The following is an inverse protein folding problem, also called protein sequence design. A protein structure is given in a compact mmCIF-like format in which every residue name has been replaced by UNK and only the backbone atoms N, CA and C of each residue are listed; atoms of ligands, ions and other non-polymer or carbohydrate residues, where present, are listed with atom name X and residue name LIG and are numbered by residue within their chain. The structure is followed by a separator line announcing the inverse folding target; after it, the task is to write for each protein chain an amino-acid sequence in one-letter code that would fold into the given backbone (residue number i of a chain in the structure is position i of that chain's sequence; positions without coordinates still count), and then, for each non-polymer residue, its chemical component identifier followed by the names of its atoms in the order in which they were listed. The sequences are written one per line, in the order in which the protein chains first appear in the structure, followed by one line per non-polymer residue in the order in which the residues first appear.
data_IF_146826334066
#
_entry.id   IF_146826334066
#
_cell.length_a   1.000
_cell.length_b   1.000
_cell.length_c   1.000
_cell.angle_alpha   90.00
_cell.angle_beta   90.00
_cell.angle_gamma   90.00
#
_symmetry.space_group_name_H-M   'P 1'
#
loop_
_entity.id
_entity.type
_entity.pdbx_description
1 polymer ?
#
# COMPACT_ATOMS: atom_id res chain seq x y z
N UNK A 1 3.14 3.57 -24.57
CA UNK A 1 3.04 4.93 -24.70
C UNK A 1 3.04 5.52 -23.21
N UNK A 2 3.20 6.57 -22.90
CA UNK A 2 3.10 7.04 -21.37
C UNK A 2 2.18 8.34 -21.57
N UNK A 3 1.09 7.90 -20.87
CA UNK A 3 -0.28 9.53 -21.40
C UNK A 3 0.48 10.63 -20.36
N UNK A 4 0.09 11.74 -21.44
CA UNK A 4 0.57 13.05 -21.07
C UNK A 4 0.69 13.36 -20.11
N UNK A 5 1.67 14.24 -19.14
CA UNK A 5 1.38 15.06 -18.37
C UNK A 5 0.46 15.68 -17.30
N UNK A 6 -1.26 16.15 -18.21
CA UNK A 6 -1.90 16.60 -18.06
C UNK A 6 -2.69 16.03 -17.16
N UNK A 7 -3.39 14.86 -17.75
CA UNK A 7 -3.95 13.48 -17.49
C UNK A 7 -3.81 13.19 -15.93
N UNK A 8 -2.58 12.91 -15.28
CA UNK A 8 -2.08 12.91 -14.15
C UNK A 8 -2.26 13.95 -13.13
N UNK A 9 -1.89 15.23 -13.46
CA UNK A 9 -2.06 16.14 -12.96
C UNK A 9 -3.50 16.47 -12.50
N UNK A 10 -4.51 16.21 -14.00
CA UNK A 10 -6.07 16.52 -13.44
C UNK A 10 -6.68 15.44 -12.71
N UNK A 11 -6.41 14.33 -12.80
CA UNK A 11 -7.07 12.98 -12.33
C UNK A 11 -7.05 12.52 -11.52
N UNK A 12 -5.47 12.87 -10.49
CA UNK A 12 -4.64 12.52 -9.65
C UNK A 12 -4.39 11.44 -9.62
N UNK A 13 -4.23 10.36 -10.76
CA UNK A 13 -3.32 8.79 -10.51
C UNK A 13 -3.31 8.73 -12.18
N UNK A 14 -2.26 7.64 -12.22
CA UNK A 14 -1.91 6.96 -13.17
C UNK A 14 -1.37 5.51 -12.83
N UNK A 15 -2.16 4.47 -13.82
CA UNK A 15 -2.38 2.85 -13.52
C UNK A 15 -1.73 2.88 -14.97
N UNK A 16 -0.59 2.08 -14.57
CA UNK A 16 0.29 1.36 -15.93
C UNK A 16 0.22 -0.38 -15.68
N UNK A 17 -0.10 -0.67 -16.70
CA UNK A 17 -0.17 -2.32 -16.64
C UNK A 17 1.36 -3.25 -17.20
N UNK A 18 1.75 -4.34 -17.05
CA UNK A 18 2.61 -5.32 -16.90
C UNK A 18 3.91 -4.25 -16.81
N UNK A 19 4.17 -3.18 -15.54
CA UNK A 19 5.65 -2.98 -15.32
C UNK A 19 6.64 -3.84 -14.92
N UNK A 20 6.15 -5.24 -14.46
CA UNK A 20 7.02 -5.79 -13.57
C UNK A 20 6.81 -7.35 -14.10
N UNK A 21 7.85 -8.14 -14.48
CA UNK A 21 7.59 -9.38 -14.59
C UNK A 21 7.05 -10.04 -13.54
N UNK A 22 6.56 -10.93 -13.76
CA UNK A 22 5.87 -12.07 -13.34
C UNK A 22 7.01 -12.74 -11.85
N UNK A 23 8.38 -12.87 -12.39
CA UNK A 23 9.19 -13.89 -11.96
C UNK A 23 9.71 -12.91 -10.72
N UNK A 24 9.82 -11.47 -11.26
CA UNK A 24 10.06 -10.38 -9.99
C UNK A 24 9.35 -10.42 -9.18
N UNK A 25 7.80 -10.30 -9.10
CA UNK A 25 6.57 -10.43 -8.18
C UNK A 25 6.55 -11.98 -7.20
N UNK A 26 6.88 -13.48 -7.74
CA UNK A 26 7.20 -14.28 -7.35
C UNK A 26 8.03 -14.21 -6.69
N UNK A 27 8.99 -13.67 -6.75
CA UNK A 27 10.42 -13.51 -6.10
C UNK A 27 9.92 -12.71 -4.84
N UNK A 28 9.56 -11.80 -4.82
CA UNK A 28 8.70 -10.75 -4.01
C UNK A 28 8.07 -11.52 -2.87
N UNK A 29 7.27 -12.27 -3.33
CA UNK A 29 6.35 -13.08 -2.62
C UNK A 29 6.89 -14.27 -2.03
N UNK A 30 7.60 -14.97 -2.77
CA UNK A 30 8.34 -16.16 -2.07
C UNK A 30 9.21 -15.28 -0.83
N UNK A 31 9.94 -14.01 -0.97
CA UNK A 31 10.50 -13.89 0.42
C UNK A 31 9.45 -13.09 1.79
N UNK A 32 7.79 -12.91 1.39
CA UNK A 32 7.67 -12.08 2.21
C UNK A 32 6.75 -13.70 2.90
N UNK A 33 6.84 -15.07 2.15
CA UNK A 33 5.75 -15.72 2.55
C UNK A 33 6.68 -16.81 3.75
N UNK A 34 7.96 -16.86 2.56
CA UNK A 34 9.34 -17.38 4.01
C UNK A 34 9.47 -16.58 5.17
N UNK A 35 9.38 -15.38 5.11
CA UNK A 35 9.59 -14.56 5.93
C UNK A 35 8.72 -14.45 7.44
N UNK A 36 7.69 -14.65 6.97
CA UNK A 36 5.75 -14.66 7.64
C UNK A 36 6.04 -15.99 8.45
N UNK A 37 6.39 -17.24 7.65
CA UNK A 37 6.75 -18.67 8.24
C UNK A 37 8.25 -18.73 9.08
N UNK A 38 9.27 -18.36 8.22
CA UNK A 38 9.96 -18.34 9.69
C UNK A 38 9.58 -17.63 11.04
N UNK A 39 9.00 -16.27 11.27
CA UNK A 39 8.71 -15.78 11.88
C UNK A 39 7.21 -16.24 12.92
N UNK A 40 6.68 -17.27 12.63
CA UNK A 40 5.31 -17.58 13.01
C UNK A 40 4.56 -15.91 12.85
N UNK A 41 4.50 -15.21 11.70
CA UNK A 41 3.63 -14.37 11.51
C UNK A 41 2.15 -14.87 10.88
N UNK A 42 1.15 -14.78 11.44
CA UNK A 42 -0.19 -14.75 11.08
C UNK A 42 -1.29 -14.02 10.95
N UNK A 43 -1.81 -13.85 9.38
CA UNK A 43 -3.17 -12.87 9.16
C UNK A 43 -4.33 -13.16 9.99
N UNK A 44 -4.87 -12.15 10.76
CA UNK A 44 -5.41 -12.40 11.80
C UNK A 44 -6.63 -11.58 10.91
N UNK A 45 -7.33 -12.54 10.15
CA UNK A 45 -8.69 -12.23 9.83
C UNK A 45 -9.80 -12.53 10.54
N UNK A 46 -9.61 -12.80 11.79
CA UNK A 46 -10.99 -12.02 13.22
C UNK A 46 -10.42 -11.29 14.09
N UNK A 47 -11.34 -10.64 14.22
CA UNK A 47 -10.96 -9.91 15.79
C UNK A 47 -10.45 -10.77 16.99
N UNK A 48 -9.21 -10.54 17.52
CA UNK A 48 -8.62 -10.78 18.62
C UNK A 48 -9.45 -11.06 19.88
N UNK A 49 -10.06 -11.53 20.64
CA UNK A 49 -10.42 -10.66 21.90
C UNK A 49 -9.64 -10.88 22.97
N UNK A 50 -8.42 -11.45 22.97
CA UNK A 50 -7.28 -11.64 23.37
C UNK A 50 -6.50 -10.50 23.49
N UNK A 51 -5.96 -9.70 22.30
CA UNK A 51 -5.19 -8.49 22.30
C UNK A 51 -6.69 -7.40 22.10
N UNK A 52 -5.75 -6.43 23.33
CA UNK A 52 -6.86 -5.37 22.92
C UNK A 52 -6.48 -4.35 22.34
N UNK A 53 -5.14 -4.65 22.15
CA UNK A 53 -4.18 -3.48 20.87
C UNK A 53 -3.83 -4.27 19.60
N UNK A 54 -3.68 -3.43 18.53
CA UNK A 54 -3.11 -3.97 17.54
C UNK A 54 -1.51 -4.65 17.95
N UNK A 55 -1.49 -5.27 17.70
CA UNK A 55 0.40 -5.83 17.84
C UNK A 55 1.34 -5.47 16.72
N UNK A 56 2.12 -5.20 17.15
CA UNK A 56 3.53 -4.54 16.49
C UNK A 56 4.55 -5.30 16.84
N UNK A 57 5.65 -5.60 15.92
CA UNK A 57 6.93 -6.78 15.47
C UNK A 57 7.84 -5.70 15.44
N UNK A 58 8.36 -5.91 16.04
CA UNK A 58 9.41 -4.95 16.33
C UNK A 58 10.74 -5.59 17.11
N UNK A 59 12.34 -5.39 15.94
CA UNK A 59 13.04 -5.93 16.66
C UNK A 59 12.60 -7.85 17.35
N UNK A 60 12.10 -8.49 16.72
CA UNK A 60 11.64 -10.02 16.77
C UNK A 60 10.73 -10.20 17.82
N UNK A 61 10.27 -8.87 18.46
CA UNK A 61 8.90 -9.35 19.68
C UNK A 61 8.13 -8.37 19.97
N UNK A 62 6.92 -8.49 19.50
CA UNK A 62 5.65 -8.11 19.76
C UNK A 62 5.44 -7.03 21.15
N UNK A 63 5.41 -6.20 20.27
CA UNK A 63 5.14 -4.75 21.41
C UNK A 63 3.60 -4.05 21.60
N UNK A 64 3.07 -3.66 22.49
CA UNK A 64 1.89 -2.79 22.26
C UNK A 64 1.81 -1.21 21.50
N UNK A 65 1.05 -0.84 20.82
CA UNK A 65 0.77 0.61 20.69
C UNK A 65 1.68 1.50 21.31
N UNK A 66 1.51 1.61 22.52
CA UNK A 66 2.37 2.71 23.39
C UNK A 66 3.57 2.38 23.00
N UNK A 67 4.64 1.52 23.28
CA UNK A 67 5.79 0.89 22.87
C UNK A 67 6.08 1.13 21.53
N UNK A 68 5.33 1.07 20.94
CA UNK A 68 5.63 1.33 19.43
C UNK A 68 5.82 2.66 18.87
N UNK A 69 4.95 3.80 19.69
CA UNK A 69 5.27 5.07 19.35
C UNK A 69 6.11 5.65 20.02
N UNK A 70 6.60 5.59 21.22
CA UNK A 70 7.86 5.78 21.78
C UNK A 70 8.97 5.11 20.75
N UNK A 71 8.90 4.39 20.03
CA UNK A 71 10.22 3.56 19.19
C UNK A 71 11.00 4.61 17.80
N UNK A 72 10.17 5.65 17.50
CA UNK A 72 10.46 6.55 16.13
C UNK A 72 10.22 5.59 15.01
N UNK A 73 9.14 4.99 15.35
CA UNK A 73 9.08 3.87 14.32
C UNK A 73 9.28 4.11 12.60
N UNK A 74 9.58 5.62 12.14
CA UNK A 74 9.87 6.20 11.03
C UNK A 74 11.04 4.98 10.28
N UNK A 75 12.01 5.23 11.48
CA UNK A 75 13.48 4.93 10.86
C UNK A 75 13.26 2.90 11.29
N UNK A 76 12.52 2.50 12.08
CA UNK A 76 12.49 0.92 11.86
C UNK A 76 11.96 -0.14 11.45
N UNK A 77 12.11 -0.91 11.14
CA UNK A 77 10.92 -2.33 10.60
C UNK A 77 10.05 -2.57 11.20
N UNK A 78 8.73 -2.01 10.99
CA UNK A 78 7.89 -2.45 12.05
C UNK A 78 6.77 -3.88 10.66
N UNK A 79 6.09 -4.37 12.12
CA UNK A 79 5.12 -4.95 11.01
C UNK A 79 3.73 -4.45 11.75
N UNK A 80 2.91 -4.16 11.51
CA UNK A 80 1.24 -4.13 12.33
C UNK A 80 0.50 -4.81 11.71
N UNK A 81 0.16 -6.11 12.31
CA UNK A 81 -0.92 -7.31 12.26
C UNK A 81 -2.26 -6.61 12.91
N UNK A 82 -3.09 -6.17 11.92
CA UNK A 82 -3.72 -5.12 12.47
C UNK A 82 -5.14 -6.22 12.68
N UNK A 83 -5.09 -7.12 14.01
CA UNK A 83 -6.36 -7.58 14.51
C UNK A 83 -7.20 -7.77 15.89
N UNK A 84 -6.43 -6.59 16.34
CA UNK A 84 -7.42 -6.27 18.10
C UNK A 84 -8.69 -5.67 18.14
N UNK A 85 -8.96 -6.09 19.36
CA UNK A 85 -10.65 -6.33 19.37
C UNK A 85 -11.46 -4.58 18.97
N UNK A 86 -10.17 -3.70 19.62
CA UNK A 86 -10.61 -2.28 19.26
C UNK A 86 -10.91 -2.03 18.23
N UNK A 87 -10.48 -2.97 17.07
CA UNK A 87 -10.28 -2.14 15.97
C UNK A 87 -11.84 -2.33 15.16
N UNK A 88 -12.05 -1.45 14.65
CA UNK A 88 -13.50 -1.42 13.68
C UNK A 88 -13.27 -1.42 12.23
N UNK A 89 -11.78 -1.54 11.64
CA UNK A 89 -12.13 -1.35 10.59
C UNK A 89 -10.43 -2.09 9.75
N UNK A 90 -9.73 -2.49 8.56
CA UNK A 90 -9.16 -3.09 8.71
C UNK A 90 -8.33 -4.41 8.95
N UNK A 91 -9.17 -5.22 9.71
CA UNK A 91 -9.43 -6.49 10.46
C UNK A 91 -8.60 -7.10 9.47
N UNK A 92 -7.64 -8.06 9.53
CA UNK A 92 -7.49 -9.26 8.24
C UNK A 92 -6.06 -8.63 6.89
N UNK A 93 -5.42 -7.42 7.66
CA UNK A 93 -4.67 -6.32 7.26
C UNK A 93 -3.36 -6.52 8.12
N UNK A 94 -2.17 -6.85 7.35
CA UNK A 94 -0.68 -6.57 7.66
C UNK A 94 0.45 -5.85 7.06
N UNK A 95 0.47 -4.58 7.77
CA UNK A 95 1.40 -3.67 7.03
C UNK A 95 3.34 -4.06 7.70
N UNK A 96 3.97 -3.81 6.72
CA UNK A 96 5.09 -4.26 6.89
C UNK A 96 5.80 -2.65 6.43
N UNK A 97 6.39 -1.59 7.12
CA UNK A 97 6.78 -0.34 7.13
C UNK A 97 8.04 -0.49 7.31
N UNK A 98 8.97 0.20 6.38
CA UNK A 98 10.06 0.24 6.52
C UNK A 98 10.93 -1.33 5.38
N UNK A 99 9.79 -1.67 5.03
CA UNK A 99 10.13 -3.12 4.29
C UNK A 99 11.59 -3.60 3.86
N UNK A 100 11.89 -2.90 3.05
CA UNK A 100 13.49 -3.09 2.38
C UNK A 100 14.37 -3.30 3.68
N UNK A 101 14.26 -3.07 5.08
CA UNK A 101 15.08 -3.27 6.29
C UNK A 101 14.68 -4.94 6.45
N UNK A 102 13.79 -5.76 5.90
CA UNK A 102 13.39 -6.49 6.22
C UNK A 102 13.65 -7.64 5.22
N UNK A 103 13.25 -7.19 4.04
CA UNK A 103 13.68 -7.74 2.34
C UNK A 103 14.22 -6.43 1.53
N UNK A 104 16.10 -6.77 1.87
CA UNK A 104 16.59 -5.95 1.05
C UNK A 104 17.02 -6.42 -0.50
N UNK A 105 16.33 -7.57 -0.71
CA UNK A 105 16.14 -7.64 -2.09
C UNK A 105 15.49 -6.89 -2.74
N UNK A 106 14.16 -6.25 -2.41
CA UNK A 106 13.33 -5.38 -3.07
C UNK A 106 13.92 -4.64 -3.37
N UNK A 107 14.94 -3.55 -3.52
CA UNK A 107 15.61 -2.87 -3.85
C UNK A 107 16.24 -3.23 -5.60
N UNK A 108 16.86 -4.20 -5.69
CA UNK A 108 17.37 -4.87 -6.54
C UNK A 108 16.32 -5.27 -7.59
N UNK A 109 15.20 -5.83 -7.41
CA UNK A 109 14.08 -6.32 -8.05
C UNK A 109 13.07 -5.07 -8.91
N UNK A 110 13.19 -4.26 -7.67
CA UNK A 110 12.49 -3.24 -8.16
C UNK A 110 13.31 -2.00 -8.15
N UNK A 111 13.98 -1.29 -9.08
CA UNK A 111 14.24 -0.39 -9.85
C UNK A 111 14.15 1.02 -9.04
N UNK A 112 14.36 1.48 -8.56
CA UNK A 112 13.61 2.79 -7.96
C UNK A 112 13.52 3.81 -8.60
N UNK A 113 14.97 3.99 -9.67
CA UNK A 113 14.89 5.08 -10.14
C UNK A 113 14.44 5.00 -11.83
N UNK A 114 13.58 3.84 -12.23
CA UNK A 114 12.53 3.85 -13.21
C UNK A 114 11.44 4.19 -12.95
N UNK A 115 11.34 4.41 -11.38
CA UNK A 115 9.74 4.54 -10.96
C UNK A 115 10.42 6.46 -10.67
N UNK A 116 11.23 6.87 -10.37
CA UNK A 116 12.03 8.16 -10.53
C UNK A 116 11.84 8.70 -11.32
N UNK A 117 12.01 8.01 -12.48
CA UNK A 117 12.13 8.30 -14.12
C UNK A 117 10.75 9.08 -14.29
N UNK A 118 9.77 8.22 -14.16
CA UNK A 118 8.28 7.92 -14.59
C UNK A 118 7.28 9.33 -13.84
N UNK A 119 7.88 8.85 -12.47
CA UNK A 119 7.51 10.63 -11.57
C UNK A 119 7.91 11.57 -12.05
N UNK A 120 8.89 11.77 -12.23
CA UNK A 120 9.59 13.37 -12.82
C UNK A 120 8.85 13.20 -14.12
N UNK A 121 8.72 12.50 -14.98
CA UNK A 121 7.65 12.61 -16.71
C UNK A 121 6.46 13.01 -16.06
N UNK A 122 6.04 12.54 -15.34
CA UNK A 122 4.31 12.79 -15.07
C UNK A 122 4.30 14.40 -14.25
N UNK A 123 5.04 15.26 -13.29
CA UNK A 123 4.67 15.37 -12.74
C UNK A 123 5.57 16.92 -12.95
N UNK A 124 6.96 16.69 -13.58
CA UNK A 124 8.01 17.62 -14.03
C UNK A 124 8.75 18.10 -12.70
N UNK A 125 8.40 17.47 -11.66
CA UNK A 125 9.20 17.10 -10.05
C UNK A 125 10.31 16.40 -9.78
N UNK A 126 11.12 16.82 -9.33
CA UNK A 126 12.08 15.38 -8.48
C UNK A 126 11.44 15.10 -7.47
N UNK A 127 11.58 14.09 -7.15
CA UNK A 127 10.95 13.03 -6.03
C UNK A 127 12.36 12.57 -5.12
N UNK A 128 12.56 12.27 -4.03
CA UNK A 128 13.01 11.33 -2.85
C UNK A 128 11.83 9.85 -2.42
N UNK A 129 12.30 9.17 -2.54
CA UNK A 129 11.57 7.44 -1.91
C UNK A 129 11.46 7.97 -0.02
N UNK A 130 11.02 8.21 0.47
CA UNK A 130 10.56 8.52 1.78
C UNK A 130 10.51 6.55 2.69
N UNK A 131 10.09 6.16 2.13
CA UNK A 131 9.58 4.43 2.47
C UNK A 131 8.93 3.76 1.46
N UNK A 132 9.32 2.50 1.78
CA UNK A 132 8.91 1.14 1.25
C UNK A 132 8.14 0.20 2.26
N UNK A 133 6.55 -0.36 1.99
CA UNK A 133 5.78 -1.03 3.22
C UNK A 133 5.42 -2.09 1.84
N UNK A 134 4.77 -3.11 2.64
CA UNK A 134 4.03 -4.17 2.23
C UNK A 134 3.41 -4.10 2.87
N UNK A 135 1.87 -4.76 2.04
CA UNK A 135 0.43 -4.23 2.19
C UNK A 135 0.08 -6.10 1.91
N UNK A 136 -0.17 -6.88 3.07
CA UNK A 136 -1.43 -7.70 2.73
C UNK A 136 -2.26 -7.81 3.44
N UNK A 137 -3.39 -8.47 2.67
CA UNK A 137 -5.04 -8.04 3.40
C UNK A 137 -5.30 -9.51 2.85
N UNK A 138 -6.09 -9.86 4.01
CA UNK A 138 -6.96 -11.03 3.91
C UNK A 138 -8.13 -10.69 4.73
N UNK A 139 -9.54 -11.19 3.75
CA UNK A 139 -10.43 -10.85 4.27
C UNK A 139 -10.91 -9.75 5.54
N UNK A 140 -10.62 -8.45 4.48
CA UNK A 140 -11.01 -7.89 4.56
C UNK A 140 -12.43 -7.04 5.12
N UNK A 141 -13.29 -7.33 5.35
CA UNK A 141 -14.63 -7.16 5.37
C UNK A 141 -15.18 -5.86 5.54
N UNK A 142 -14.84 -5.05 6.10
CA UNK A 142 -14.67 -3.51 6.78
C UNK A 142 -13.33 -2.71 6.46
N UNK A 143 -13.12 -2.65 5.49
CA UNK A 143 -12.07 -1.54 4.84
C UNK A 143 -12.61 -0.06 5.43
N UNK A 144 -11.02 1.00 5.54
CA UNK A 144 -11.19 2.21 5.85
C UNK A 144 -12.38 3.00 5.02
N UNK A 145 -12.92 3.76 5.44
CA UNK A 145 -13.74 4.45 4.55
C UNK A 145 -12.69 5.54 3.60
N UNK A 146 -13.64 5.95 2.85
CA UNK A 146 -12.63 7.14 1.92
C UNK A 146 -12.23 7.97 3.21
N UNK A 147 -10.86 8.58 2.88
CA UNK A 147 -10.06 9.12 3.56
C UNK A 147 -8.90 9.56 2.15
N UNK A 148 -7.94 10.91 2.58
CA UNK A 148 -7.07 11.22 2.43
C UNK A 148 -5.81 11.53 3.37
N UNK A 149 -4.74 11.06 2.98
CA UNK A 149 -3.67 11.30 3.72
C UNK A 149 -3.12 12.95 4.07
N UNK A 150 -2.90 13.64 5.16
CA UNK A 150 -2.81 14.84 4.99
C UNK A 150 -1.36 15.33 5.07
N UNK A 151 -0.58 14.83 3.76
CA UNK A 151 0.64 15.13 3.73
C UNK A 151 0.51 15.71 2.09
N UNK A 152 0.84 16.62 2.41
CA UNK A 152 1.08 17.93 0.99
C UNK A 152 1.93 17.08 0.30
N UNK A 153 1.57 16.92 -1.69
CA UNK A 153 2.19 16.86 -2.17
C UNK A 153 3.35 15.27 -2.24
N UNK A 154 2.51 14.36 -1.01
CA UNK A 154 3.03 12.94 -1.25
C UNK A 154 2.31 12.30 -2.17
N UNK A 155 3.43 11.48 -3.23
CA UNK A 155 2.97 10.35 -4.26
C UNK A 155 3.22 8.79 -3.54
N UNK A 156 2.10 7.94 -3.55
CA UNK A 156 1.99 6.57 -3.73
C UNK A 156 2.25 5.69 -4.87
N UNK A 157 2.74 4.92 -4.80
CA UNK A 157 3.35 3.75 -5.81
C UNK A 157 2.98 2.71 -5.14
N UNK A 158 2.04 2.57 -6.31
CA UNK A 158 1.51 0.64 -5.47
C UNK A 158 1.09 -0.48 -6.39
N UNK A 159 2.83 -1.72 -6.50
CA UNK A 159 3.02 -2.35 -7.44
C UNK A 159 1.80 -3.73 -6.73
N UNK A 160 0.80 -3.95 -7.70
CA UNK A 160 0.20 -5.27 -7.51
C UNK A 160 0.88 -6.66 -7.51
N UNK A 161 1.24 -7.03 -6.08
CA UNK A 161 1.62 -8.55 -5.49
C UNK A 161 0.94 -9.62 -6.10
N UNK A 162 -0.49 -9.58 -6.31
CA UNK A 162 -1.63 -10.66 -6.17
C UNK A 162 -2.56 -9.83 -7.52
N UNK A 163 -2.91 -10.77 -7.90
CA UNK A 163 -4.05 -10.50 -9.40
C UNK A 163 -5.53 -9.71 -8.51
N UNK A 164 -5.69 -8.20 -8.67
CA UNK A 164 -6.99 -7.88 -8.53
C UNK A 164 -8.16 -7.91 -9.77
N UNK A 165 -8.50 -9.23 -9.68
CA UNK A 165 -9.54 -9.49 -10.78
C UNK A 165 -10.78 -8.62 -10.79
N UNK A 166 -11.73 -8.57 -9.43
CA UNK A 166 -13.21 -7.99 -9.28
C UNK A 166 -12.81 -7.01 -7.76
N UNK A 167 -13.82 -6.01 -7.04
CA UNK A 167 -14.01 -5.33 -6.53
C UNK A 167 -14.24 -6.09 -4.92
N UNK A 168 -14.51 -7.15 -4.76
CA UNK A 168 -14.39 -8.54 -3.81
C UNK A 168 -13.24 -8.75 -3.54
N UNK A 169 -11.93 -8.60 -3.82
CA UNK A 169 -10.23 -9.08 -4.13
C UNK A 169 -10.09 -7.43 -3.38
N UNK A 170 -10.45 -6.75 -2.92
CA UNK A 170 -10.08 -5.13 -1.95
C UNK A 170 -8.91 -4.73 -3.19
N UNK A 171 -10.03 -3.80 -4.56
CA UNK A 171 -9.75 -3.43 -5.02
C UNK A 171 -9.20 -1.86 -4.60
N UNK A 172 -7.76 -1.34 -5.01
CA UNK A 172 -8.04 -0.01 -4.65
C UNK A 172 -9.01 0.73 -5.44
N UNK A 173 -9.60 2.41 -4.65
CA UNK A 173 -10.42 2.93 -5.72
C UNK A 173 -9.71 4.62 -4.99
N UNK A 174 -10.25 5.23 -6.27
CA UNK A 174 -9.60 6.81 -6.06
C UNK A 174 -10.80 7.36 -7.10
N UNK A 175 -10.79 8.54 -5.85
CA UNK A 175 -12.05 9.88 -6.45
C UNK A 175 -11.01 10.88 -7.18
N UNK A 176 -11.14 11.24 -8.52
CA UNK A 176 -10.43 12.13 -10.01
C UNK A 176 -10.80 13.29 -8.86
N UNK A 177 -9.52 14.00 -9.59
CA UNK A 177 -9.55 15.40 -9.20
C UNK A 177 -9.71 15.88 -7.55
N UNK A 178 -9.92 15.40 -6.60
CA UNK A 178 -9.82 15.25 -5.46
C UNK A 178 -8.57 15.71 -4.55
N UNK A 179 -7.50 15.63 -5.20
CA UNK A 179 -6.19 15.90 -4.95
C UNK A 179 -6.12 17.28 -4.58
N UNK A 180 -6.99 17.89 -5.86
CA UNK A 180 -7.01 19.65 -6.13
C UNK A 180 -8.00 20.24 -5.47
N UNK A 181 -9.43 19.67 -5.71
CA UNK A 181 -10.78 19.70 -5.13
C UNK A 181 -11.57 18.83 -4.52
N UNK A 182 -11.51 18.63 -2.82
CA UNK A 182 -11.56 17.83 -1.78
C UNK A 182 -12.88 17.85 -1.68
N UNK A 183 -13.96 18.72 -2.21
CA UNK A 183 -15.61 18.10 -2.34
C UNK A 183 -16.62 17.90 -3.43
N UNK A 184 -15.07 17.75 -4.53
CA UNK A 184 -16.07 16.93 -5.94
C UNK A 184 -16.28 15.84 -5.87
N UNK A 185 -16.91 15.14 -5.03
CA UNK A 185 -17.36 13.66 -4.98
C UNK A 185 -18.66 13.72 -5.85
N UNK A 186 -18.48 13.49 -6.63
CA UNK A 186 -19.55 12.64 -7.53
C UNK A 186 -19.20 11.08 -7.84
N UNK A 187 -20.17 10.59 -8.43
CA UNK A 187 -20.00 8.71 -8.67
C UNK A 187 -19.20 8.86 -9.85
N UNK A 188 -19.25 9.45 -10.97
CA UNK A 188 -18.89 9.62 -12.04
C UNK A 188 -17.53 9.67 -11.93
N UNK A 189 -16.65 10.63 -10.90
CA UNK A 189 -15.30 10.29 -10.96
C UNK A 189 -14.73 9.23 -9.92
N UNK A 190 -15.38 8.19 -9.51
CA UNK A 190 -14.75 7.13 -8.88
C UNK A 190 -14.27 6.44 -9.50
N UNK A 191 -13.14 5.91 -9.00
CA UNK A 191 -12.53 4.94 -10.22
C UNK A 191 -11.86 3.43 -9.60
N UNK A 192 -12.28 2.35 -10.28
CA UNK A 192 -11.66 1.09 -9.31
C UNK A 192 -10.80 0.50 -10.22
N UNK A 193 -9.41 0.42 -9.48
CA UNK A 193 -8.39 -0.12 -10.01
C UNK A 193 -8.27 -1.73 -10.19
N UNK A 194 -8.74 -2.10 -11.17
CA UNK A 194 -8.43 -4.23 -11.16
C UNK A 194 -7.11 -3.90 -11.87
N UNK A 195 -6.35 -5.19 -11.38
CA UNK A 195 -5.00 -5.53 -12.24
C UNK A 195 -4.49 -6.65 -12.21
N UNK A 196 -3.40 -6.65 -12.52
CA UNK A 196 -2.68 -7.98 -12.53
C UNK A 196 -1.47 -7.74 -11.56
N UNK A 197 -0.70 -8.74 -11.08
CA UNK A 197 0.79 -8.85 -10.71
C UNK A 197 1.53 -7.91 -11.68
N UNK A 198 2.53 -7.03 -11.13
CA UNK A 198 3.01 -6.60 -11.59
C UNK A 198 2.39 -5.38 -12.64
N UNK A 199 0.88 -5.05 -12.40
CA UNK A 199 0.82 -3.61 -12.30
C UNK A 199 1.18 -2.81 -11.51
N UNK A 200 1.12 -1.14 -11.95
CA UNK A 200 1.51 -0.34 -11.30
C UNK A 200 0.65 0.85 -11.05
N UNK A 201 -0.04 1.27 -9.52
CA UNK A 201 -1.14 2.41 -9.46
C UNK A 201 -0.24 3.56 -8.80
N UNK A 202 -0.11 4.60 -9.69
CA UNK A 202 0.63 6.13 -9.00
C UNK A 202 -0.47 6.87 -8.51
N UNK A 203 -0.64 7.06 -7.39
CA UNK A 203 -1.59 8.62 -7.01
C UNK A 203 -1.22 9.15 -5.95
N UNK A 204 -1.88 10.55 -6.06
CA UNK A 204 -1.19 11.56 -4.73
C UNK A 204 -2.08 11.32 -3.46
N UNK A 205 -1.46 11.21 -2.81
CA UNK A 205 -2.32 10.32 -1.22
C UNK A 205 -2.79 11.46 -0.66
N UNK A 206 -2.93 12.57 -1.19
CA UNK A 206 -3.73 13.84 -0.37
C UNK A 206 -5.46 13.83 -1.16
N UNK A 207 -5.34 13.09 -2.21
CA UNK A 207 -6.30 12.57 -3.08
C UNK A 207 -7.15 11.38 -2.15
N UNK A 208 -8.83 11.71 -2.57
CA UNK A 208 -9.74 11.07 -1.42
C UNK A 208 -10.01 9.16 -2.04
N UNK A 209 -9.14 8.56 -1.26
CA UNK A 209 -9.22 6.90 -1.66
C UNK A 209 -9.74 6.05 -0.62
N UNK A 210 -9.71 4.67 -1.21
CA UNK A 210 -9.75 3.72 -0.10
C UNK A 210 -9.57 2.25 -0.61
N UNK A 211 -10.00 0.86 -0.03
CA UNK A 211 -10.21 -0.10 -0.38
C UNK A 211 -11.17 -0.08 -0.60
N UNK A 212 -11.43 -1.35 -1.73
CA UNK A 212 -12.68 -2.19 -1.46
C UNK A 212 -12.76 -3.28 -0.79
N UNK A 213 -13.87 -3.67 -0.23
CA UNK A 213 -14.28 -4.88 0.53
C UNK A 213 -13.18 -5.98 0.27
N UNK A 214 -12.63 -7.10 0.98
CA UNK A 214 -12.51 -8.62 0.63
C UNK A 214 -13.07 -9.68 0.75
N UNK A 215 -13.55 -10.90 0.17
CA UNK A 215 -14.00 -11.90 0.28
C UNK A 215 -13.11 -13.37 -0.07
N UNK A 216 -12.83 -14.03 1.34
CA UNK A 216 -12.28 -15.23 0.59
C UNK A 216 -11.25 -14.74 -0.79
N UNK A 217 -10.23 -14.02 -0.17
CA UNK A 217 -9.18 -13.74 -0.88
C UNK A 217 -8.13 -13.26 -0.27
N UNK A 218 -6.53 -13.25 -0.94
CA UNK A 218 -5.81 -12.26 0.02
C UNK A 218 -5.10 -12.36 -1.51
N UNK A 219 -4.94 -10.65 -0.80
CA UNK A 219 -4.28 -9.47 -1.71
C UNK A 219 -3.06 -8.51 -1.34
N UNK A 220 -2.12 -8.31 -2.28
CA UNK A 220 -0.81 -7.83 -1.72
C UNK A 220 -0.55 -6.80 -2.98
N UNK A 221 -0.06 -5.46 -1.73
CA UNK A 221 0.76 -4.80 -2.36
C UNK A 221 2.04 -4.00 -1.99
N UNK A 222 3.11 -3.96 -2.68
CA UNK A 222 4.19 -2.89 -2.53
C UNK A 222 4.16 -1.94 -2.82
N UNK A 223 4.38 -1.05 -1.79
CA UNK A 223 3.89 0.56 -1.87
C UNK A 223 5.08 1.17 -1.18
N UNK A 224 5.23 1.97 -2.38
CA UNK A 224 6.51 3.36 -2.53
C UNK A 224 5.81 4.64 -1.99
N UNK A 225 6.21 4.96 -1.04
CA UNK A 225 5.86 6.54 -0.66
C UNK A 225 6.94 7.68 -1.35
N UNK A 226 6.80 8.73 -1.84
CA UNK A 226 7.52 9.68 -2.38
C UNK A 226 7.07 11.11 -1.70
N UNK A 227 8.00 12.02 -2.06
CA UNK A 227 8.01 13.50 -1.28
C UNK A 227 8.87 13.46 -1.99
N UNK A 228 8.40 15.25 -2.66
CA UNK A 228 8.86 16.38 -3.26
C UNK A 228 10.71 16.37 -2.62
N UNK A 229 11.80 16.80 -3.57
CA UNK A 229 12.90 16.62 -3.48
C UNK A 229 13.35 18.43 -3.17
#
# INVERSE_FOLDING_TARGET
MITNNYDFNEKGYLFLNNVYSLENIEEINKSINEFMKQNNIYIHITRRHDVTEDTFFVNNTYTSLDNYKKMQYYYLPVIDNRGGHNRSTDVGMIDFYNAEKLFPNIKNIVNIDVILSILFKITGIKWKLLRINIQICSNVINPNSFHFENIDKCIKVSIYLSDIINEDCGAPVYIENTHIIKNNIKNENIKTFLGKKGDMLISFQNGIHRKMPQKNYTSGFLVFNFIPF
#
